data_IF_425738654568
#
_entry.id   IF_425738654568
#
_cell.length_a   1.000
_cell.length_b   1.000
_cell.length_c   1.000
_cell.angle_alpha   90.00
_cell.angle_beta   90.00
_cell.angle_gamma   90.00
#
_symmetry.space_group_name_H-M   'P 1'
#
loop_
_entity.id
_entity.type
_entity.pdbx_description
1 polymer ?
#
# COMPACT_ATOMS: atom_id res chain seq x y z
N UNK A 1 15.26 19.65 16.37
CA UNK A 1 14.98 18.79 16.62
C UNK A 1 15.75 18.31 18.14
N UNK A 2 14.99 18.09 19.02
CA UNK A 2 15.46 17.59 20.48
C UNK A 2 16.01 16.21 20.04
N UNK A 3 17.33 15.71 19.47
CA UNK A 3 17.81 14.71 19.87
C UNK A 3 17.76 13.15 20.41
N UNK A 4 16.23 12.93 20.43
CA UNK A 4 15.50 11.46 21.40
C UNK A 4 14.98 10.99 20.15
N UNK A 5 15.04 10.80 19.09
CA UNK A 5 14.58 10.38 17.89
C UNK A 5 15.22 8.24 18.37
N UNK A 6 16.08 7.97 18.98
CA UNK A 6 16.24 7.08 19.28
C UNK A 6 15.78 6.83 20.27
N UNK A 7 15.43 7.13 21.68
CA UNK A 7 14.56 6.57 22.55
C UNK A 7 13.15 6.75 22.22
N UNK A 8 12.69 7.32 21.27
CA UNK A 8 11.01 7.45 20.30
C UNK A 8 10.87 6.15 19.74
N UNK A 9 12.30 5.72 18.87
CA UNK A 9 11.80 4.57 18.07
C UNK A 9 11.73 2.96 18.79
N UNK A 10 12.82 3.22 20.32
CA UNK A 10 12.83 1.98 21.48
C UNK A 10 11.38 2.22 22.10
N UNK A 11 10.76 3.13 21.78
CA UNK A 11 9.32 3.07 22.63
C UNK A 11 8.40 2.86 21.65
N UNK A 12 8.56 3.03 20.46
CA UNK A 12 7.55 2.73 19.37
C UNK A 12 7.96 1.34 19.32
N UNK A 13 8.96 0.90 19.35
CA UNK A 13 9.08 -0.90 18.88
C UNK A 13 8.81 -1.98 20.58
N UNK A 14 8.94 -1.78 21.85
CA UNK A 14 8.15 -2.03 22.30
C UNK A 14 7.04 -1.89 22.86
N UNK A 15 6.08 -0.91 22.38
CA UNK A 15 4.63 -0.77 22.33
C UNK A 15 4.24 -1.46 21.23
N UNK A 16 5.11 -2.12 20.03
CA UNK A 16 4.52 -2.93 18.79
C UNK A 16 4.50 -4.26 19.33
N UNK A 17 5.77 -4.75 19.78
CA UNK A 17 5.78 -6.44 20.51
C UNK A 17 4.92 -6.31 21.28
N UNK A 18 4.65 -5.70 22.21
CA UNK A 18 4.07 -5.72 23.56
C UNK A 18 2.41 -5.60 23.03
N UNK A 19 1.90 -5.31 22.10
CA UNK A 19 0.47 -4.70 21.56
C UNK A 19 0.34 -5.88 20.54
N UNK A 20 1.37 -6.47 19.85
CA UNK A 20 1.11 -7.73 18.78
C UNK A 20 1.04 -9.36 19.95
N UNK A 21 2.09 -9.18 20.97
CA UNK A 21 1.73 -10.05 21.14
C UNK A 21 0.72 -10.38 22.26
N UNK A 22 0.06 -9.57 22.86
CA UNK A 22 -0.97 -9.20 23.67
C UNK A 22 -2.55 -9.76 22.77
N UNK A 23 -2.46 -8.84 21.42
CA UNK A 23 -3.53 -9.11 20.57
C UNK A 23 -3.12 -10.90 20.07
N UNK A 24 -2.10 -11.07 19.77
CA UNK A 24 -1.84 -13.00 19.24
C UNK A 24 -2.42 -13.61 20.57
N UNK A 25 -2.42 -13.24 21.85
CA UNK A 25 -2.37 -14.57 22.87
C UNK A 25 -3.98 -14.16 23.39
N UNK A 26 -4.57 -12.85 22.90
CA UNK A 26 -5.99 -12.60 23.26
C UNK A 26 -6.76 -13.25 21.89
N UNK A 27 -6.16 -13.27 21.13
CA UNK A 27 -6.76 -13.66 19.58
C UNK A 27 -7.10 -15.13 19.68
N UNK A 28 -5.37 -16.07 20.45
CA UNK A 28 -5.67 -17.56 20.52
C UNK A 28 -6.68 -17.84 21.64
N UNK A 29 -6.99 -17.44 22.53
CA UNK A 29 -7.76 -17.93 23.52
C UNK A 29 -9.58 -17.26 22.89
N UNK A 30 -9.79 -16.44 21.87
CA UNK A 30 -10.68 -15.91 21.57
C UNK A 30 -11.26 -16.70 20.27
N UNK A 31 -10.35 -17.50 19.37
CA UNK A 31 -10.19 -18.12 18.15
C UNK A 31 -11.26 -19.15 18.47
N UNK A 32 -10.87 -20.44 19.31
CA UNK A 32 -11.72 -21.62 19.57
C UNK A 32 -13.38 -21.02 19.51
N UNK A 33 -13.83 -19.99 20.54
CA UNK A 33 -14.97 -19.79 20.90
C UNK A 33 -15.77 -19.31 19.91
N UNK A 34 -14.87 -18.21 19.16
CA UNK A 34 -15.50 -17.55 17.29
C UNK A 34 -15.87 -18.66 16.96
N UNK A 35 -14.45 -19.84 16.40
CA UNK A 35 -14.95 -20.97 15.03
C UNK A 35 -16.07 -21.89 15.51
N UNK A 36 -16.70 -22.09 16.93
CA UNK A 36 -17.59 -22.47 17.26
C UNK A 36 -19.09 -22.03 16.68
N UNK A 37 -19.12 -20.92 16.55
CA UNK A 37 -19.81 -19.94 16.05
C UNK A 37 -20.13 -19.52 14.72
N UNK A 38 -18.92 -19.77 14.18
CA UNK A 38 -19.00 -19.94 12.57
C UNK A 38 -19.01 -21.00 11.76
N UNK A 39 -19.00 -22.26 12.39
CA UNK A 39 -19.44 -23.54 11.84
C UNK A 39 -21.22 -23.59 11.78
N UNK A 40 -21.41 -22.67 13.01
CA UNK A 40 -23.06 -22.81 12.58
C UNK A 40 -23.85 -21.96 11.50
N UNK A 41 -23.35 -20.88 11.02
CA UNK A 41 -23.86 -20.11 10.08
C UNK A 41 -24.20 -21.23 8.69
N UNK A 42 -25.15 -20.49 8.35
CA UNK A 42 -25.62 -21.45 7.29
C UNK A 42 -25.11 -20.08 5.99
N UNK A 43 -25.86 -20.84 4.89
CA UNK A 43 -25.50 -20.25 3.95
C UNK A 43 -25.67 -18.78 3.95
N UNK A 44 -27.08 -18.08 3.82
CA UNK A 44 -27.45 -16.83 4.38
C UNK A 44 -26.49 -15.67 5.13
N UNK A 45 -25.93 -16.22 6.23
CA UNK A 45 -25.01 -15.35 7.26
C UNK A 45 -23.74 -15.27 6.44
N UNK A 46 -23.13 -16.33 5.63
CA UNK A 46 -21.93 -16.69 5.09
C UNK A 46 -22.16 -15.47 4.46
N UNK A 47 -22.95 -15.40 2.92
CA UNK A 47 -23.63 -14.34 2.29
C UNK A 47 -23.55 -13.25 2.85
N UNK A 48 -23.76 -12.32 3.96
CA UNK A 48 -24.26 -11.53 4.83
C UNK A 48 -22.99 -10.76 4.91
N UNK A 49 -21.81 -11.95 5.80
CA UNK A 49 -20.69 -11.73 5.83
C UNK A 49 -19.36 -11.05 5.01
N UNK A 50 -19.77 -11.87 3.82
CA UNK A 50 -18.85 -11.54 2.83
C UNK A 50 -19.49 -10.02 2.42
N UNK A 51 -20.72 -9.71 2.02
CA UNK A 51 -21.07 -8.49 1.86
C UNK A 51 -20.94 -7.13 2.62
N UNK A 52 -20.62 -7.74 4.24
CA UNK A 52 -20.46 -6.85 5.11
C UNK A 52 -18.62 -6.80 5.06
N UNK A 53 -18.22 -7.78 5.25
CA UNK A 53 -16.55 -7.29 4.81
C UNK A 53 -16.00 -6.66 3.52
N UNK A 54 -16.77 -6.23 2.52
CA UNK A 54 -16.28 -5.79 1.25
C UNK A 54 -17.03 -4.04 1.73
N UNK A 55 -18.36 -3.87 2.30
CA UNK A 55 -18.40 -2.70 2.78
C UNK A 55 -17.88 -2.39 4.10
N UNK A 56 -17.30 -2.99 4.36
CA UNK A 56 -16.36 -2.34 5.80
C UNK A 56 -14.82 -2.20 5.08
N UNK A 57 -14.34 -2.76 4.64
CA UNK A 57 -12.96 -2.55 3.49
C UNK A 57 -13.56 -1.39 2.74
N UNK A 58 -14.51 -1.01 1.70
CA UNK A 58 -14.61 0.01 0.93
C UNK A 58 -14.89 1.09 1.97
N UNK A 59 -15.77 1.27 3.47
CA UNK A 59 -15.80 2.23 4.43
C UNK A 59 -14.24 2.74 4.47
N UNK A 60 -13.35 1.92 4.87
CA UNK A 60 -12.05 2.19 5.43
C UNK A 60 -11.33 3.07 3.65
N UNK A 61 -11.48 3.68 3.26
CA UNK A 61 -10.46 4.10 2.29
C UNK A 61 -11.01 5.68 1.71
N UNK A 62 -11.99 6.21 2.40
CA UNK A 62 -12.01 7.48 2.55
C UNK A 62 -13.42 8.03 2.74
N UNK A 63 -13.65 9.54 2.78
CA UNK A 63 -14.25 10.34 3.63
C UNK A 63 -15.39 10.52 2.34
N UNK A 64 -15.23 10.84 1.21
CA UNK A 64 -15.36 11.78 -0.21
C UNK A 64 -15.99 10.49 -0.95
N UNK A 65 -17.16 10.12 -1.18
CA UNK A 65 -17.63 9.09 -2.33
C UNK A 65 -16.70 9.12 -3.78
N UNK A 66 -15.71 9.73 -4.06
CA UNK A 66 -14.50 9.71 -5.17
C UNK A 66 -13.64 8.87 -4.69
N UNK A 67 -13.72 8.78 -3.40
CA UNK A 67 -12.09 8.08 -2.95
C UNK A 67 -12.81 6.19 -2.59
N UNK A 68 -14.05 6.60 -2.19
CA UNK A 68 -14.77 5.18 -2.08
C UNK A 68 -15.38 4.63 -3.91
N UNK A 69 -15.12 5.26 -4.31
CA UNK A 69 -15.35 4.63 -6.04
C UNK A 69 -14.04 4.01 -5.93
N UNK A 70 -13.02 4.82 -6.04
CA UNK A 70 -11.34 4.35 -6.66
C UNK A 70 -11.18 2.94 -5.89
N UNK A 71 -11.92 3.44 -4.43
CA UNK A 71 -11.94 2.38 -3.86
C UNK A 71 -12.69 0.48 -4.18
N UNK A 72 -14.06 0.59 -4.74
CA UNK A 72 -14.21 -0.08 -4.81
C UNK A 72 -13.68 -0.68 -6.24
N UNK A 73 -13.49 0.06 -7.37
CA UNK A 73 -12.46 -0.29 -8.08
C UNK A 73 -11.03 -1.22 -7.80
N UNK A 74 -10.98 -0.71 -7.07
CA UNK A 74 -9.56 -1.55 -6.84
C UNK A 74 -10.05 -2.57 -6.36
N UNK A 75 -10.47 -2.71 -5.15
CA UNK A 75 -11.44 -3.99 -4.90
C UNK A 75 -11.80 -4.91 -5.39
N UNK A 76 -12.64 -4.64 -6.84
CA UNK A 76 -13.26 -5.59 -7.74
C UNK A 76 -11.59 -5.95 -8.60
N UNK A 77 -10.64 -5.08 -8.56
CA UNK A 77 -9.27 -5.77 -9.07
C UNK A 77 -8.74 -6.65 -8.52
N UNK A 78 -8.55 -6.21 -7.51
CA UNK A 78 -7.87 -7.47 -6.28
C UNK A 78 -8.98 -8.96 -6.42
N UNK A 79 -10.36 -8.70 -6.07
CA UNK A 79 -11.03 -9.83 -6.07
C UNK A 79 -10.61 -10.63 -7.51
N UNK A 80 -10.84 -9.99 -8.75
CA UNK A 80 -10.62 -10.61 -9.30
C UNK A 80 -8.98 -11.35 -9.67
N UNK A 81 -8.26 -10.88 -9.18
CA UNK A 81 -6.93 -11.63 -9.32
C UNK A 81 -7.00 -12.94 -7.72
N UNK A 82 -7.59 -12.50 -7.01
CA UNK A 82 -7.67 -13.75 -5.58
C UNK A 82 -8.67 -14.73 -6.32
N UNK A 83 -9.44 -14.83 -7.77
CA UNK A 83 -10.30 -15.70 -8.02
C UNK A 83 -9.39 -16.48 -9.16
N UNK A 84 -7.85 -15.90 -9.06
CA UNK A 84 -6.74 -16.69 -10.02
C UNK A 84 -6.39 -18.53 -9.49
N UNK A 85 -6.96 -19.28 -10.01
CA UNK A 85 -6.26 -20.63 -9.62
C UNK A 85 -6.91 -21.59 -9.99
N UNK A 86 -7.51 -23.13 -9.00
CA UNK A 86 -8.28 -24.16 -9.20
C UNK A 86 -9.21 -23.72 -8.13
N UNK A 87 -10.29 -24.40 -8.50
CA UNK A 87 -11.58 -24.79 -7.11
C UNK A 87 -11.43 -25.32 -6.72
N UNK A 88 -11.17 -25.48 -5.87
CA UNK A 88 -11.02 -26.68 -4.29
C UNK A 88 -12.19 -27.47 -4.33
N UNK A 89 -13.42 -27.57 -4.66
CA UNK A 89 -14.38 -28.38 -5.03
C UNK A 89 -15.08 -28.89 -6.35
N UNK A 90 -15.00 -27.92 -7.60
CA UNK A 90 -14.95 -28.37 -8.70
C UNK A 90 -13.64 -28.55 -9.79
N UNK A 91 -12.46 -28.65 -9.07
CA UNK A 91 -11.95 -28.60 -9.93
C UNK A 91 -11.45 -27.90 -11.12
N UNK A 92 -12.09 -26.79 -11.56
CA UNK A 92 -12.42 -25.96 -12.65
C UNK A 92 -11.79 -25.09 -12.40
N UNK A 93 -10.89 -24.64 -13.31
CA UNK A 93 -9.93 -23.21 -13.31
C UNK A 93 -11.12 -22.30 -14.19
N UNK A 94 -10.84 -21.44 -13.15
CA UNK A 94 -11.79 -20.22 -13.00
C UNK A 94 -10.66 -18.91 -14.07
N UNK A 95 -9.24 -19.26 -14.12
CA UNK A 95 -8.77 -18.00 -14.58
C UNK A 95 -7.36 -18.81 -14.77
N UNK A 96 -7.31 -19.92 -15.49
CA UNK A 96 -5.81 -20.48 -16.21
C UNK A 96 -5.50 -20.24 -16.91
N UNK A 97 -5.40 -19.76 -18.13
CA UNK A 97 -5.12 -19.11 -19.36
C UNK A 97 -4.66 -20.35 -19.78
N UNK A 98 -4.39 -21.48 -19.56
CA UNK A 98 -3.60 -22.67 -20.46
C UNK A 98 -2.41 -22.81 -19.74
N UNK A 99 -1.84 -22.13 -18.53
CA UNK A 99 -0.66 -22.01 -18.11
C UNK A 99 -0.83 -23.22 -16.53
N UNK A 100 0.23 -24.19 -16.69
CA UNK A 100 -0.03 -24.92 -15.36
C UNK A 100 0.57 -24.27 -13.81
N UNK A 101 1.63 -23.53 -14.09
CA UNK A 101 2.30 -22.75 -13.08
C UNK A 101 0.87 -21.72 -11.92
N UNK A 102 -0.08 -21.17 -13.43
CA UNK A 102 -1.47 -20.43 -12.52
C UNK A 102 -2.11 -21.05 -11.91
N UNK A 103 -2.30 -23.24 -12.32
CA UNK A 103 -3.07 -23.92 -11.60
C UNK A 103 -3.00 -23.58 -9.91
N UNK A 104 -1.84 -23.47 -9.70
CA UNK A 104 -1.79 -23.01 -7.98
C UNK A 104 -2.04 -21.54 -7.43
N UNK A 105 -2.38 -20.87 -8.68
CA UNK A 105 -3.03 -19.70 -8.09
C UNK A 105 -1.69 -18.76 -7.87
N UNK A 106 -2.05 -17.72 -7.31
CA UNK A 106 -1.04 -16.46 -7.04
C UNK A 106 -1.02 -16.79 -5.88
N UNK A 107 0.80 -16.84 -5.58
CA UNK A 107 0.74 -16.80 -3.95
C UNK A 107 0.74 -15.90 -3.14
N UNK A 108 -0.19 -15.65 -2.19
CA UNK A 108 -0.72 -14.42 -1.34
C UNK A 108 0.19 -13.62 -0.93
N UNK A 109 1.47 -14.12 -0.12
CA UNK A 109 2.49 -13.50 0.29
C UNK A 109 3.63 -12.94 -1.02
N UNK A 110 3.69 -13.69 -1.72
CA UNK A 110 4.43 -13.31 -3.13
C UNK A 110 4.23 -11.89 -3.42
N UNK A 111 2.55 -11.67 -3.57
CA UNK A 111 2.07 -10.65 -3.99
C UNK A 111 1.77 -9.72 -3.32
N UNK A 112 1.69 -9.80 -2.32
CA UNK A 112 2.34 -8.38 -1.17
C UNK A 112 3.07 -7.94 -1.19
N UNK A 113 4.14 -8.91 -0.77
CA UNK A 113 5.57 -8.24 -0.60
C UNK A 113 5.88 -7.99 -1.94
N UNK A 114 5.71 -8.12 -3.07
CA UNK A 114 6.02 -8.16 -4.48
C UNK A 114 5.47 -6.62 -4.65
N UNK A 115 4.25 -6.16 -4.39
CA UNK A 115 3.64 -4.73 -4.55
C UNK A 115 3.79 -3.37 -3.33
N UNK A 116 4.51 -4.16 -2.22
CA UNK A 116 5.34 -3.47 -1.48
C UNK A 116 6.37 -2.79 -2.03
N UNK A 117 7.36 -4.00 -2.20
CA UNK A 117 8.34 -3.40 -2.78
C UNK A 117 8.37 -2.19 -4.18
N UNK A 118 7.30 -2.87 -4.90
CA UNK A 118 7.42 -2.33 -6.35
C UNK A 118 6.95 -0.48 -5.75
N UNK A 119 5.87 -0.17 -5.00
CA UNK A 119 5.07 0.86 -3.58
C UNK A 119 6.25 1.66 -3.55
N UNK A 120 7.05 0.93 -2.74
CA UNK A 120 8.13 1.80 -2.02
C UNK A 120 9.30 2.21 -3.40
N UNK A 121 9.79 1.06 -4.41
CA UNK A 121 10.86 2.03 -5.47
C UNK A 121 10.02 3.05 -6.23
N UNK A 122 8.79 2.80 -6.30
CA UNK A 122 8.31 4.35 -6.83
C UNK A 122 8.19 5.34 -6.32
N UNK A 123 7.95 5.25 -5.09
CA UNK A 123 8.28 6.46 -3.99
C UNK A 123 9.93 6.83 -3.89
N UNK A 124 10.70 5.44 -4.17
CA UNK A 124 12.10 6.51 -3.88
C UNK A 124 12.38 6.88 -5.28
N UNK A 125 12.27 6.25 -6.52
CA UNK A 125 12.46 7.10 -7.74
C UNK A 125 11.89 8.91 -7.60
N UNK A 126 10.87 8.98 -7.57
CA UNK A 126 9.80 9.71 -7.34
C UNK A 126 10.61 10.93 -6.44
N UNK A 127 11.05 10.79 -5.21
CA UNK A 127 12.44 10.90 -4.50
C UNK A 127 12.96 11.97 -5.00
N UNK A 128 13.84 10.85 -5.72
CA UNK A 128 15.21 10.73 -6.37
C UNK A 128 15.27 12.13 -7.44
N UNK A 129 14.20 12.46 -8.69
CA UNK A 129 13.55 13.10 -9.14
C UNK A 129 13.61 14.39 -8.83
N UNK A 130 12.58 14.70 -7.84
CA UNK A 130 12.14 16.04 -7.53
C UNK A 130 13.76 16.22 -6.53
N UNK A 131 14.13 15.89 -6.28
CA UNK A 131 15.81 16.47 -5.60
C UNK A 131 16.93 16.83 -6.11
N UNK A 132 16.87 15.99 -7.80
CA UNK A 132 17.83 16.49 -9.23
C UNK A 132 17.37 17.60 -9.55
N UNK A 133 15.85 17.86 -9.34
CA UNK A 133 15.07 18.73 -10.16
C UNK A 133 15.46 19.93 -9.70
N UNK A 134 15.77 19.76 -7.97
CA UNK A 134 15.73 21.29 -7.21
C UNK A 134 17.05 21.46 -7.23
N UNK A 135 17.88 20.65 -7.57
CA UNK A 135 19.57 20.82 -7.15
C UNK A 135 19.89 21.40 -8.59
N UNK A 136 18.97 21.43 -9.90
CA UNK A 136 18.95 21.98 -11.14
C UNK A 136 18.51 23.13 -11.18
N UNK A 137 17.56 23.58 -10.37
CA UNK A 137 17.31 24.71 -10.11
C UNK A 137 17.77 25.89 -9.13
N UNK A 138 18.75 25.44 -8.65
CA UNK A 138 19.40 26.22 -7.55
C UNK A 138 20.08 26.39 -8.31
N UNK A 139 20.96 25.28 -9.00
CA UNK A 139 22.56 26.20 -10.13
C UNK A 139 21.90 26.98 -11.39
N UNK A 140 20.66 26.83 -11.78
CA UNK A 140 20.14 27.66 -12.81
C UNK A 140 19.87 29.12 -12.28
N UNK A 141 19.34 29.15 -11.13
CA UNK A 141 19.35 30.06 -10.34
C UNK A 141 20.39 31.11 -10.26
N UNK A 142 21.89 30.36 -10.16
CA UNK A 142 22.79 30.95 -9.58
C UNK A 142 23.03 31.60 -10.57
N UNK A 143 23.04 30.80 -12.16
CA UNK A 143 23.11 31.63 -13.41
C UNK A 143 22.39 32.69 -13.66
N UNK A 144 21.17 32.88 -13.32
CA UNK A 144 20.44 34.34 -13.66
C UNK A 144 20.90 35.37 -13.80
N UNK A 145 21.71 35.38 -15.08
CA UNK A 145 22.40 36.51 -15.84
C UNK A 145 22.72 37.84 -15.29
N UNK A 146 23.51 38.34 -15.38
CA UNK A 146 23.95 39.87 -14.53
C UNK A 146 22.85 40.83 -15.55
N UNK A 147 22.39 41.58 -15.29
CA UNK A 147 21.60 42.96 -15.70
C UNK A 147 22.42 43.65 -16.24
N UNK A 148 21.89 44.17 -17.45
CA UNK A 148 21.92 44.74 -18.04
C UNK A 148 22.79 46.17 -17.78
N UNK A 149 22.31 46.76 -17.07
CA UNK A 149 22.71 48.16 -16.14
C UNK A 149 23.90 47.91 -15.78
N UNK A 150 24.68 46.61 -15.27
CA UNK A 150 26.47 46.31 -14.82
C UNK A 150 27.41 46.25 -16.47
N UNK A 151 26.71 46.39 -17.27
CA UNK A 151 27.44 46.01 -19.06
C UNK A 151 27.62 47.19 -19.82
N UNK A 152 27.00 48.17 -19.06
CA UNK A 152 27.18 49.68 -19.80
C UNK A 152 28.50 50.70 -19.64
N UNK A 153 28.81 50.19 -18.24
CA UNK A 153 29.97 50.65 -17.78
C UNK A 153 30.91 50.24 -17.82
N UNK A 154 31.37 49.14 -18.46
CA UNK A 154 32.30 48.00 -19.34
C UNK A 154 32.87 48.37 -20.30
N UNK A 155 31.85 48.90 -21.12
CA UNK A 155 31.95 49.06 -22.50
C UNK A 155 31.96 50.51 -22.24
N UNK A 156 32.54 51.34 -21.58
CA UNK A 156 32.85 53.13 -21.74
C UNK A 156 34.52 52.99 -21.08
N UNK A 157 34.87 52.08 -21.02
CA UNK A 157 36.46 51.72 -20.65
C UNK A 157 37.39 50.91 -21.85
N UNK A 158 36.58 50.89 -22.71
CA UNK A 158 37.43 50.76 -24.27
C UNK A 158 36.66 51.37 -24.91
#
# INVERSE_FOLDING_TARGET
>A
MKGEGLRALEMALFASVIGGTLSNLLLLFTAPPLARIALKFGPAEVAALIFFSLTVVTGLMGDTPLEIWKGLISLGGGLSFAMIGLDMMTTTRRYGFGIVELDNGINFVTAIVGLLALSEVLIQVEKIINLNLSNLKDEIQSFKKPTWKSRKSDIKIC
#
